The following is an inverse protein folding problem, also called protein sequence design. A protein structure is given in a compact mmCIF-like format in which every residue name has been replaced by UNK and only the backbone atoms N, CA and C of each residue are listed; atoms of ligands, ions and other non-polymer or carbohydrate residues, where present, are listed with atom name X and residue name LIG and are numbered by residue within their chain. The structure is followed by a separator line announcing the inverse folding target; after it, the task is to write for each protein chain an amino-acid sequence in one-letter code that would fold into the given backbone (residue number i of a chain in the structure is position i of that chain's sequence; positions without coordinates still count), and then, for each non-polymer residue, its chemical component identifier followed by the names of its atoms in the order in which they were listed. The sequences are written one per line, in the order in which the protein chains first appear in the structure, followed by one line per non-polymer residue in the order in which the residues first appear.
data_IF_859554617627
#
_entry.id   IF_859554617627
#
_cell.length_a   1.000
_cell.length_b   1.000
_cell.length_c   1.000
_cell.angle_alpha   90.00
_cell.angle_beta   90.00
_cell.angle_gamma   90.00
#
_symmetry.space_group_name_H-M   'P 1'
#
loop_
_entity.id
_entity.type
_entity.pdbx_description
1 polymer ?
#
# COMPACT_ATOMS: atom_id res chain seq x y z
N UNK A 1 -8.24 -35.40 -25.57
CA UNK A 1 -9.48 -33.96 -24.96
C UNK A 1 -8.89 -34.32 -23.27
N UNK A 2 -8.00 -32.65 -23.00
CA UNK A 2 -7.72 -32.50 -22.07
C UNK A 2 -8.71 -31.80 -21.52
N UNK A 3 -9.77 -32.75 -20.34
CA UNK A 3 -10.55 -32.15 -19.39
C UNK A 3 -10.03 -31.30 -18.67
N UNK A 4 -9.81 -29.51 -19.13
CA UNK A 4 -9.31 -28.64 -18.16
C UNK A 4 -10.69 -28.65 -16.80
N UNK A 5 -10.14 -29.12 -15.62
CA UNK A 5 -10.97 -29.03 -14.53
C UNK A 5 -10.49 -27.30 -13.94
N UNK A 6 -11.78 -27.32 -14.22
CA UNK A 6 -11.70 -26.07 -13.36
C UNK A 6 -11.19 -25.57 -11.87
N UNK A 7 -10.57 -25.25 -11.63
CA UNK A 7 -9.81 -24.40 -10.25
C UNK A 7 -10.59 -23.87 -9.82
N UNK A 8 -11.32 -23.58 -8.76
CA UNK A 8 -11.60 -22.82 -7.93
C UNK A 8 -10.53 -22.86 -6.40
N UNK A 9 -10.54 -21.35 -6.91
CA UNK A 9 -9.87 -20.09 -6.28
C UNK A 9 -10.71 -19.39 -5.12
N UNK A 10 -10.67 -19.66 -3.31
CA UNK A 10 -11.55 -18.93 -2.70
C UNK A 10 -10.71 -17.64 -2.89
N UNK A 11 -11.71 -16.60 -2.66
CA UNK A 11 -11.19 -15.14 -2.34
C UNK A 11 -11.91 -14.24 -0.93
N UNK A 12 -11.35 -13.56 -0.11
CA UNK A 12 -12.05 -12.67 0.78
C UNK A 12 -11.91 -11.11 0.16
N UNK A 13 -12.98 -10.38 0.28
CA UNK A 13 -13.07 -8.82 -0.24
C UNK A 13 -13.03 -8.48 1.64
N UNK A 14 -11.79 -7.82 1.97
CA UNK A 14 -11.85 -7.58 3.36
C UNK A 14 -11.58 -5.70 3.33
N UNK A 15 -12.36 -4.67 4.07
CA UNK A 15 -12.40 -3.49 3.96
C UNK A 15 -10.71 -3.08 5.63
N UNK A 16 -9.93 -2.87 5.19
CA UNK A 16 -8.86 -2.15 6.15
C UNK A 16 -8.43 -0.83 6.48
N UNK A 17 -8.47 -0.84 7.86
CA UNK A 17 -8.61 0.45 8.16
C UNK A 17 -10.07 0.94 8.20
N UNK A 18 -10.88 0.42 8.57
CA UNK A 18 -12.78 0.59 8.98
C UNK A 18 -12.42 1.27 10.18
N UNK A 19 -13.39 1.87 10.27
CA UNK A 19 -14.30 2.47 11.44
C UNK A 19 -14.99 1.10 12.16
N UNK A 20 -15.30 1.09 13.24
CA UNK A 20 -16.16 -0.03 13.74
C UNK A 20 -17.53 0.45 13.41
N UNK A 21 -18.01 1.43 13.10
CA UNK A 21 -18.95 2.86 12.95
C UNK A 21 -19.86 1.73 11.31
N UNK A 22 -18.81 1.77 10.51
CA UNK A 22 -19.09 1.99 8.90
C UNK A 22 -18.19 0.69 8.35
N UNK A 23 -19.06 -0.52 7.76
CA UNK A 23 -18.51 -1.67 7.41
C UNK A 23 -18.12 -1.32 6.07
N UNK A 24 -18.89 -0.20 5.17
CA UNK A 24 -18.48 0.02 3.81
C UNK A 24 -16.90 1.08 3.76
N UNK A 25 -16.75 1.46 4.49
CA UNK A 25 -15.02 2.43 4.37
C UNK A 25 -14.10 1.59 4.59
N UNK A 26 -12.91 2.24 4.74
CA UNK A 26 -11.65 2.26 4.52
C UNK A 26 -10.68 1.43 3.25
N UNK A 27 -10.02 0.83 3.35
CA UNK A 27 -9.29 0.59 1.99
C UNK A 27 -9.36 -1.13 2.33
N UNK A 28 -10.43 -1.48 0.47
CA UNK A 28 -10.52 -2.60 0.27
C UNK A 28 -9.73 -3.22 -0.43
N UNK A 29 -9.48 -4.66 -0.53
CA UNK A 29 -8.77 -5.09 -0.60
C UNK A 29 -9.04 -6.77 -0.66
N UNK A 30 -8.58 -7.54 -1.66
CA UNK A 30 -9.20 -8.65 -2.08
C UNK A 30 -8.14 -9.41 -1.97
N UNK A 31 -8.30 -10.74 -1.23
CA UNK A 31 -7.20 -11.90 -0.71
C UNK A 31 -7.68 -12.90 -1.43
N UNK A 32 -6.84 -13.39 -1.93
CA UNK A 32 -7.16 -15.09 -2.67
C UNK A 32 -6.69 -15.41 -1.46
N UNK A 33 -7.24 -16.97 -1.04
CA UNK A 33 -6.93 -17.70 0.10
C UNK A 33 -5.76 -18.73 -0.14
N UNK A 34 -5.56 -18.93 -1.67
CA UNK A 34 -4.33 -19.72 -1.99
C UNK A 34 -4.37 -19.56 -3.54
N UNK A 35 -3.11 -19.02 -3.67
CA UNK A 35 -2.61 -18.24 -4.94
C UNK A 35 -1.72 -20.01 -5.83
N UNK A 36 -1.32 -21.14 -5.33
CA UNK A 36 -0.48 -21.59 -5.82
C UNK A 36 -1.21 -22.67 -6.86
N UNK A 37 -0.37 -22.68 -8.15
CA UNK A 37 -0.61 -22.95 -9.56
C UNK A 37 -1.50 -22.12 -10.20
N UNK A 38 -1.45 -20.43 -9.57
CA UNK A 38 -1.77 -19.34 -10.49
C UNK A 38 -0.30 -19.21 -11.17
N UNK A 39 -0.04 -18.69 -12.57
CA UNK A 39 1.04 -17.72 -12.84
C UNK A 39 0.98 -16.01 -12.68
N UNK A 40 2.05 -15.48 -12.65
CA UNK A 40 2.17 -14.49 -12.38
C UNK A 40 0.88 -13.71 -13.48
N UNK A 41 1.09 -13.66 -14.62
CA UNK A 41 -0.06 -13.48 -15.62
C UNK A 41 -1.38 -13.54 -15.19
N UNK A 42 -1.91 -14.43 -15.09
CA UNK A 42 -3.43 -15.01 -14.11
C UNK A 42 -3.41 -14.04 -13.03
N UNK A 43 -2.69 -13.76 -12.34
CA UNK A 43 -2.54 -13.19 -10.81
C UNK A 43 -2.69 -11.65 -11.37
N UNK A 44 -1.61 -10.78 -12.09
CA UNK A 44 -2.36 -10.08 -12.14
C UNK A 44 -3.42 -9.48 -13.42
N UNK A 45 -3.71 -10.36 -13.78
CA UNK A 45 -5.16 -10.39 -14.73
C UNK A 45 -6.22 -10.18 -13.34
N UNK A 46 -6.32 -11.14 -12.73
CA UNK A 46 -7.18 -10.76 -11.54
C UNK A 46 -7.27 -9.82 -10.43
N UNK A 47 -6.06 -9.29 -9.99
CA UNK A 47 -6.06 -7.54 -9.91
C UNK A 47 -6.56 -7.07 -10.79
N UNK A 48 -6.09 -6.88 -12.09
CA UNK A 48 -6.99 -5.89 -13.03
C UNK A 48 -8.20 -6.01 -13.50
N UNK A 49 -9.02 -7.43 -12.73
CA UNK A 49 -10.58 -7.70 -12.71
C UNK A 49 -11.27 -7.16 -11.96
N UNK A 50 -10.56 -7.35 -10.39
CA UNK A 50 -10.95 -6.62 -9.63
C UNK A 50 -11.00 -5.04 -9.35
N UNK A 51 -9.83 -4.53 -9.81
CA UNK A 51 -9.91 -3.27 -10.09
C UNK A 51 -9.57 -2.22 -9.06
N UNK A 52 -9.20 -3.23 -7.79
CA UNK A 52 -9.15 -2.10 -6.24
C UNK A 52 -7.96 -1.74 -6.14
N UNK A 53 -7.32 -1.29 -5.40
CA UNK A 53 -6.00 -0.43 -5.36
C UNK A 53 -4.98 -1.96 -4.96
N UNK A 54 -4.99 -2.67 -4.40
CA UNK A 54 -4.44 -3.94 -4.50
C UNK A 54 -5.26 -5.37 -4.29
N UNK A 55 -4.65 -6.70 -4.99
CA UNK A 55 -5.24 -7.79 -4.82
C UNK A 55 -4.09 -8.34 -4.37
N UNK A 56 -4.22 -9.64 -2.89
CA UNK A 56 -3.07 -10.39 -2.75
C UNK A 56 -3.47 -11.72 -2.99
N UNK A 57 -2.53 -12.80 -2.96
CA UNK A 57 -2.44 -14.37 -3.58
C UNK A 57 -1.81 -14.98 -2.25
N UNK A 58 -1.99 -15.40 -1.23
CA UNK A 58 -1.58 -16.04 -0.32
C UNK A 58 -0.80 -17.42 -0.58
N UNK A 59 0.16 -18.10 -0.24
CA UNK A 59 0.83 -19.38 -0.25
C UNK A 59 1.36 -19.65 1.13
N UNK A 60 1.86 -21.15 0.80
CA UNK A 60 2.54 -21.77 1.92
C UNK A 60 3.46 -20.86 2.29
N UNK A 61 3.67 -20.73 3.46
CA UNK A 61 5.54 -19.91 3.42
C UNK A 61 6.42 -21.15 3.11
N UNK A 62 7.34 -20.19 2.96
CA UNK A 62 8.44 -20.55 2.45
C UNK A 62 10.35 -21.35 3.49
N UNK A 63 9.46 -20.51 4.62
CA UNK A 63 10.14 -20.59 5.52
C UNK A 63 9.67 -20.83 7.24
N UNK A 64 9.88 -21.27 7.76
CA UNK A 64 9.32 -21.41 9.36
C UNK A 64 9.21 -20.41 9.90
N UNK A 65 9.46 -19.09 9.37
CA UNK A 65 9.14 -17.85 10.45
C UNK A 65 8.53 -16.94 9.79
N UNK A 66 7.22 -17.81 8.88
CA UNK A 66 6.37 -16.42 8.17
C UNK A 66 4.92 -17.86 8.70
N UNK A 67 3.65 -17.36 8.93
CA UNK A 67 2.47 -17.53 8.97
C UNK A 67 2.30 -18.34 7.66
N UNK A 68 2.52 -17.15 6.25
CA UNK A 68 2.48 -17.54 5.41
C UNK A 68 2.80 -16.56 4.24
N UNK A 69 3.23 -16.79 3.10
CA UNK A 69 3.89 -16.07 1.78
C UNK A 69 2.47 -14.84 1.07
N UNK A 70 2.55 -14.11 0.98
CA UNK A 70 1.80 -13.04 0.07
C UNK A 70 2.79 -12.34 -1.26
N UNK A 71 2.06 -12.56 -2.33
CA UNK A 71 1.83 -11.78 -3.21
C UNK A 71 1.53 -10.44 -3.47
N UNK A 72 1.57 -9.48 -3.75
CA UNK A 72 0.69 -8.37 -3.81
C UNK A 72 0.96 -7.40 -5.00
N UNK A 73 -0.54 -7.10 -6.03
CA UNK A 73 -0.73 -6.62 -7.05
C UNK A 73 -1.41 -5.81 -7.21
N UNK A 74 -1.20 -4.40 -7.75
CA UNK A 74 -1.67 -3.41 -8.44
C UNK A 74 -2.53 -3.85 -9.07
N UNK A 75 -3.19 -2.82 -10.05
CA UNK A 75 -4.02 -3.17 -11.21
C UNK A 75 -3.07 -3.63 -12.46
N UNK A 76 -1.84 -2.69 -12.12
CA UNK A 76 -0.96 -2.46 -13.56
C UNK A 76 0.75 -3.34 -13.10
N UNK A 77 0.85 -3.74 -11.98
CA UNK A 77 2.07 -4.15 -11.16
C UNK A 77 2.12 -4.45 -10.20
N UNK A 78 2.73 -6.10 -9.90
CA UNK A 78 3.42 -6.60 -8.57
C UNK A 78 4.03 -5.49 -7.44
N UNK A 79 3.93 -5.40 -6.27
CA UNK A 79 5.04 -5.06 -5.61
C UNK A 79 5.40 -5.47 -4.58
N UNK A 80 6.53 -4.70 -3.75
CA UNK A 80 7.21 -5.67 -3.04
C UNK A 80 6.76 -5.66 -1.89
N UNK A 81 5.77 -5.08 -1.26
CA UNK A 81 5.00 -4.78 -0.29
C UNK A 81 4.25 -3.71 -0.57
N UNK A 82 3.27 -3.56 0.30
CA UNK A 82 2.71 -2.74 0.72
C UNK A 82 1.40 -2.68 2.22
N UNK A 83 1.18 -1.83 2.87
CA UNK A 83 1.00 -1.61 4.35
C UNK A 83 -0.80 -2.56 4.41
N UNK A 84 -1.67 -1.76 3.99
CA UNK A 84 -3.23 -2.21 3.66
C UNK A 84 -3.43 -3.70 3.72
N UNK A 85 -2.56 -3.80 2.29
CA UNK A 85 -2.38 -5.39 2.01
C UNK A 85 -1.79 -6.74 2.89
N UNK A 86 -0.75 -6.18 3.39
CA UNK A 86 -0.18 -7.07 4.51
C UNK A 86 -1.34 -7.21 5.13
N UNK A 87 -1.56 -6.21 5.77
CA UNK A 87 -2.64 -6.30 7.20
C UNK A 87 -4.17 -6.77 6.79
N UNK A 88 -4.84 -7.02 5.70
CA UNK A 88 -5.89 -7.40 5.07
C UNK A 88 -5.31 -9.08 4.97
N UNK A 89 -4.29 -9.45 4.64
CA UNK A 89 -3.98 -10.45 4.57
C UNK A 89 -3.54 -11.05 5.39
N UNK A 90 -2.79 -11.24 6.50
CA UNK A 90 -2.59 -11.11 7.84
C UNK A 90 -4.33 -11.18 8.52
N UNK A 91 -4.88 -10.84 8.62
CA UNK A 91 -6.25 -10.73 9.15
C UNK A 91 -6.59 -12.46 8.43
N UNK A 92 -6.95 -12.51 7.30
CA UNK A 92 -7.60 -13.55 6.70
C UNK A 92 -6.65 -14.83 6.86
N UNK A 93 -5.23 -14.51 7.03
CA UNK A 93 -4.86 -15.86 7.44
C UNK A 93 -5.25 -16.17 8.61
N UNK A 94 -5.33 -14.85 9.99
CA UNK A 94 -5.60 -15.77 11.14
C UNK A 94 -7.14 -16.04 10.74
N UNK A 95 -7.88 -15.99 10.30
CA UNK A 95 -9.34 -16.58 10.09
C UNK A 95 -9.03 -17.87 9.13
N UNK A 96 -8.09 -18.30 9.01
CA UNK A 96 -8.18 -19.69 7.91
C UNK A 96 -7.04 -20.52 8.69
N UNK A 97 -6.13 -20.11 9.49
CA UNK A 97 -5.00 -20.65 10.30
C UNK A 97 -5.42 -21.03 11.75
N UNK A 98 -6.11 -19.90 12.22
CA UNK A 98 -6.39 -19.30 14.04
C UNK A 98 -5.37 -18.36 14.12
N UNK A 99 -4.27 -17.91 13.88
CA UNK A 99 -3.29 -16.71 14.04
C UNK A 99 -2.34 -16.21 12.86
N UNK A 100 -1.66 -15.27 12.62
CA UNK A 100 -0.66 -14.95 11.99
C UNK A 100 -0.08 -13.87 12.57
N UNK A 101 1.49 -14.09 12.64
CA UNK A 101 2.10 -13.42 13.57
C UNK A 101 3.62 -12.99 12.83
N UNK A 102 3.38 -13.03 11.63
CA UNK A 102 4.83 -12.80 10.23
C UNK A 102 3.74 -13.16 8.88
N UNK A 103 4.04 -12.27 8.17
CA UNK A 103 3.62 -12.52 6.51
C UNK A 103 4.89 -12.86 5.76
N UNK A 104 4.94 -13.19 4.79
CA UNK A 104 6.53 -13.00 4.26
C UNK A 104 5.91 -12.17 3.01
N UNK A 105 6.45 -11.19 2.08
CA UNK A 105 6.27 -10.67 1.36
C UNK A 105 7.61 -10.52 -0.08
N UNK A 106 7.44 -9.72 -0.96
CA UNK A 106 8.80 -9.66 -1.78
C UNK A 106 9.75 -8.44 -1.38
N UNK A 107 9.50 -7.62 0.20
CA UNK A 107 10.03 -7.11 0.78
C UNK A 107 10.63 -7.79 2.12
N UNK A 108 10.57 -9.41 2.06
CA UNK A 108 11.08 -10.12 3.14
C UNK A 108 9.87 -10.52 4.10
N UNK A 109 10.07 -10.37 5.50
CA UNK A 109 9.67 -11.23 6.13
C UNK A 109 8.72 -10.05 7.38
N UNK A 110 7.37 -9.57 7.21
CA UNK A 110 6.77 -8.71 7.94
C UNK A 110 5.95 -9.07 9.14
N UNK A 111 6.77 -8.67 10.31
CA UNK A 111 6.22 -8.93 11.87
C UNK A 111 5.16 -8.68 11.83
N UNK A 112 3.96 -9.09 11.68
CA UNK A 112 2.18 -8.35 12.22
C UNK A 112 2.02 -9.11 13.71
N UNK A 113 1.11 -8.48 14.31
CA UNK A 113 -0.13 -8.56 15.93
C UNK A 113 -1.04 -7.96 15.79
N UNK A 114 -2.04 -8.40 16.57
CA UNK A 114 -2.85 -7.83 17.15
C UNK A 114 -3.83 -7.79 18.25
N UNK A 115 -4.52 -6.89 18.48
CA UNK A 115 -5.13 -6.84 20.07
C UNK A 115 -6.41 -6.72 19.23
N UNK A 116 -7.32 -7.62 19.68
CA UNK A 116 -8.67 -7.82 18.70
C UNK A 116 -8.99 -8.04 17.68
N UNK A 117 -9.23 -6.40 16.80
CA UNK A 117 -9.49 -6.30 15.48
C UNK A 117 -8.67 -5.35 15.10
N UNK A 118 -8.02 -5.11 16.19
CA UNK A 118 -6.76 -3.94 15.98
C UNK A 118 -5.34 -4.78 15.41
N UNK A 119 -5.07 -4.53 13.86
CA UNK A 119 -3.70 -5.19 13.52
C UNK A 119 -2.72 -3.95 13.07
N UNK A 120 -1.31 -4.39 13.84
CA UNK A 120 -0.37 -3.84 13.42
C UNK A 120 0.79 -4.43 12.62
N UNK A 121 1.47 -3.89 12.09
CA UNK A 121 2.63 -3.93 11.13
C UNK A 121 4.27 -3.13 11.82
N UNK A 122 4.98 -3.92 11.84
CA UNK A 122 6.55 -3.25 11.73
C UNK A 122 7.29 -2.85 10.53
N UNK A 123 6.81 -1.39 10.32
CA UNK A 123 7.53 -1.26 8.88
C UNK A 123 9.29 -1.45 9.11
N UNK A 124 9.78 -0.64 7.77
CA UNK A 124 10.98 -0.63 7.83
C UNK A 124 11.08 0.48 8.65
N UNK A 125 12.64 0.73 9.26
CA UNK A 125 12.71 1.93 9.47
C UNK A 125 13.06 3.40 8.74
N UNK A 126 12.18 4.50 8.59
CA UNK A 126 11.78 5.24 8.15
C UNK A 126 13.09 6.55 7.85
N UNK A 127 13.81 6.50 6.79
CA UNK A 127 14.51 7.55 6.43
C UNK A 127 13.73 9.06 6.01
N UNK A 128 14.63 10.11 6.75
CA UNK A 128 13.73 11.72 6.41
C UNK A 128 15.24 12.52 5.74
N UNK A 129 14.47 12.85 4.50
CA UNK A 129 15.50 13.93 3.76
C UNK A 129 14.57 15.53 3.80
N UNK A 130 15.19 16.21 4.93
CA UNK A 130 14.27 17.45 4.94
C UNK A 130 14.67 18.27 3.93
N UNK A 131 13.87 19.34 3.23
CA UNK A 131 13.68 19.80 1.77
C UNK A 131 13.85 21.22 2.17
N UNK A 132 14.94 22.36 1.80
CA UNK A 132 15.01 23.92 1.40
C UNK A 132 14.61 24.16 0.10
N UNK A 133 13.11 24.17 0.00
CA UNK A 133 12.10 24.52 -0.77
C UNK A 133 11.43 25.88 -0.89
N UNK A 134 11.16 26.69 -1.56
CA UNK A 134 10.30 27.43 -0.97
C UNK A 134 9.01 27.11 -1.93
N UNK A 135 7.70 27.18 -1.10
CA UNK A 135 6.27 26.58 -1.65
C UNK A 135 6.00 27.28 -3.02
N UNK A 136 6.35 28.69 -3.48
CA UNK A 136 6.20 28.98 -4.72
C UNK A 136 6.68 28.05 -5.91
N UNK A 137 7.45 26.94 -5.88
CA UNK A 137 8.04 25.74 -6.13
C UNK A 137 7.13 24.88 -6.70
N UNK A 138 6.47 24.28 -6.11
CA UNK A 138 5.61 23.48 -5.45
C UNK A 138 3.81 23.74 -5.55
N UNK A 139 3.65 24.83 -5.23
CA UNK A 139 1.99 25.02 -5.01
C UNK A 139 1.26 25.32 -5.95
N UNK A 140 1.31 25.83 -6.79
CA UNK A 140 0.75 26.01 -8.04
C UNK A 140 0.64 24.06 -8.43
N UNK A 141 1.19 23.30 -8.22
CA UNK A 141 1.10 21.90 -8.61
C UNK A 141 0.05 20.95 -8.02
N UNK A 142 -0.29 21.21 -7.02
CA UNK A 142 -1.66 21.25 -6.34
C UNK A 142 -2.64 22.05 -6.54
N UNK A 143 -2.71 22.72 -7.32
CA UNK A 143 -3.43 24.32 -7.80
C UNK A 143 -3.94 24.79 -6.19
N UNK A 144 -2.39 25.06 -5.41
CA UNK A 144 -2.92 25.88 -4.52
C UNK A 144 -1.69 27.10 -4.28
N UNK A 145 -1.63 28.11 -3.09
CA UNK A 145 -0.92 28.90 -2.81
C UNK A 145 -0.16 29.24 -2.10
N UNK A 146 1.05 29.45 -1.79
CA UNK A 146 2.09 29.65 -0.97
C UNK A 146 1.95 29.51 0.75
N UNK A 147 0.76 30.78 0.50
CA UNK A 147 0.26 30.89 1.62
C UNK A 147 -0.76 29.85 2.38
N UNK A 148 -0.76 28.54 1.71
CA UNK A 148 -1.39 27.07 2.34
C UNK A 148 -0.48 26.24 2.95
N UNK A 149 0.41 26.88 2.40
CA UNK A 149 1.59 25.71 2.90
C UNK A 149 2.09 26.43 4.72
N UNK A 150 2.75 25.92 5.30
CA UNK A 150 4.05 26.19 6.11
C UNK A 150 4.77 25.21 6.54
N UNK A 151 6.20 25.74 6.82
CA UNK A 151 7.52 25.60 7.20
C UNK A 151 8.13 25.36 8.89
N UNK A 152 7.08 25.49 9.37
CA UNK A 152 6.92 25.00 10.92
C UNK A 152 8.31 24.09 11.02
N UNK A 153 7.28 22.78 10.35
CA UNK A 153 8.11 21.58 10.28
C UNK A 153 9.09 21.48 8.76
N UNK A 154 10.06 21.10 8.46
CA UNK A 154 10.60 21.17 7.18
C UNK A 154 10.07 20.28 6.24
N UNK A 155 9.55 20.65 5.56
CA UNK A 155 8.93 19.43 3.91
C UNK A 155 10.32 18.62 3.95
N UNK A 156 9.76 17.64 3.48
CA UNK A 156 10.89 16.29 4.08
C UNK A 156 10.51 15.04 3.16
N UNK A 157 10.98 14.85 2.32
CA UNK A 157 10.71 13.36 1.93
C UNK A 157 10.91 12.18 2.69
N UNK A 158 10.19 11.40 2.79
CA UNK A 158 10.11 9.99 4.40
C UNK A 158 9.84 8.63 3.53
N UNK A 159 10.64 7.93 3.68
CA UNK A 159 11.27 6.70 2.86
C UNK A 159 10.81 5.54 4.05
N UNK A 160 10.15 4.82 4.27
CA UNK A 160 9.93 3.30 4.90
C UNK A 160 9.59 2.49 3.39
N UNK A 161 10.24 2.43 2.52
CA UNK A 161 10.23 1.50 1.27
C UNK A 161 9.68 2.04 -0.40
N UNK A 162 8.78 2.97 -0.16
CA UNK A 162 8.71 3.97 -1.11
C UNK A 162 9.25 5.49 -0.44
N UNK A 163 9.79 6.42 -0.93
CA UNK A 163 9.80 7.97 -0.87
C UNK A 163 8.45 8.74 -0.92
N UNK A 164 7.57 9.12 -0.05
CA UNK A 164 6.49 10.09 -0.08
C UNK A 164 7.14 11.84 0.37
N UNK A 165 6.49 12.83 -0.21
CA UNK A 165 6.73 13.68 0.17
C UNK A 165 5.80 14.38 0.70
N UNK A 166 6.56 14.82 1.81
CA UNK A 166 5.09 15.53 2.84
C UNK A 166 5.62 17.01 3.33
N UNK A 167 4.61 17.55 2.79
CA UNK A 167 4.17 18.86 2.31
C UNK A 167 3.16 19.05 3.38
N UNK A 168 3.71 20.28 4.56
CA UNK A 168 2.67 20.58 5.52
C UNK A 168 1.77 21.60 5.30
N UNK A 169 0.14 21.93 5.22
CA UNK A 169 -1.00 22.45 4.68
C UNK A 169 -0.92 23.38 6.25
N UNK A 170 -1.54 24.63 6.17
CA UNK A 170 -1.80 25.78 6.92
C UNK A 170 -3.19 25.04 7.88
N UNK A 171 -4.27 24.20 7.05
CA UNK A 171 -6.04 24.34 7.31
C UNK A 171 -6.22 22.77 6.17
N UNK A 172 -7.23 22.37 6.66
CA UNK A 172 -7.67 21.40 6.39
C UNK A 172 -8.97 21.71 5.34
N UNK A 173 -9.09 23.39 5.15
CA UNK A 173 -10.02 24.27 3.93
C UNK A 173 -9.38 23.79 2.64
N UNK A 174 -7.02 24.04 2.40
CA UNK A 174 -6.48 24.04 1.71
C UNK A 174 -6.32 22.53 1.29
N UNK A 175 -6.04 21.45 2.20
CA UNK A 175 -6.35 20.08 1.90
C UNK A 175 -7.67 19.88 0.88
N UNK A 176 -9.12 20.61 1.12
CA UNK A 176 -9.77 20.16 0.17
C UNK A 176 -9.79 20.64 -1.20
N UNK A 177 -9.05 21.87 -1.29
CA UNK A 177 -8.94 22.02 -2.45
C UNK A 177 -7.73 21.71 -3.24
N UNK A 178 -6.86 20.60 -3.01
CA UNK A 178 -6.05 20.42 -3.58
C UNK A 178 -6.36 19.82 -4.81
N UNK A 179 -5.70 19.51 -5.71
CA UNK A 179 -6.22 18.86 -6.80
C UNK A 179 -4.95 18.09 -7.21
N UNK A 180 -4.97 16.78 -7.62
CA UNK A 180 -3.28 15.58 -7.61
C UNK A 180 -2.55 16.08 -8.76
N UNK A 181 -1.93 16.56 -8.63
CA UNK A 181 -0.93 16.82 -9.73
C UNK A 181 -0.40 15.33 -10.84
N UNK A 182 -0.33 15.72 -11.91
CA UNK A 182 -0.27 14.89 -12.55
C UNK A 182 1.67 14.17 -12.87
N UNK A 183 2.00 13.15 -12.83
CA UNK A 183 2.74 12.37 -13.01
C UNK A 183 4.33 13.08 -13.82
N UNK A 184 3.82 13.93 -14.50
CA UNK A 184 4.82 14.76 -15.31
C UNK A 184 5.39 15.87 -14.58
N UNK A 185 4.11 16.18 -14.15
CA UNK A 185 4.59 17.63 -12.65
C UNK A 185 5.16 17.30 -11.58
N UNK A 186 5.00 15.82 -11.39
CA UNK A 186 5.85 15.49 -10.25
C UNK A 186 7.16 15.16 -10.84
N UNK A 187 7.31 14.44 -11.98
CA UNK A 187 8.08 14.14 -12.71
C UNK A 187 9.44 15.19 -12.81
N UNK A 188 9.09 16.64 -12.95
CA UNK A 188 9.64 17.71 -12.98
C UNK A 188 10.01 18.40 -12.11
N UNK A 189 9.22 17.91 -10.88
CA UNK A 189 10.08 18.49 -9.34
C UNK A 189 11.08 17.73 -9.01
N UNK A 190 11.22 16.10 -9.57
CA UNK A 190 12.33 15.43 -9.28
C UNK A 190 13.51 15.70 -10.24
N UNK A 191 13.62 16.48 -11.21
CA UNK A 191 14.41 16.48 -12.03
C UNK A 191 15.59 17.53 -11.32
N UNK A 192 15.23 18.19 -10.60
CA UNK A 192 16.14 19.01 -9.85
C UNK A 192 16.82 18.26 -8.20
N UNK A 193 16.57 17.10 -8.31
CA UNK A 193 17.21 16.54 -7.55
C UNK A 193 16.17 16.43 -6.20
N UNK A 194 15.28 16.99 -5.83
CA UNK A 194 14.71 17.04 -4.69
C UNK A 194 14.25 16.31 -4.18
N UNK A 195 13.64 15.60 -4.99
CA UNK A 195 12.65 13.91 -4.50
C UNK A 195 13.66 12.96 -5.45
N UNK A 196 14.19 12.28 -4.48
CA UNK A 196 14.56 11.00 -5.18
C UNK A 196 13.82 9.72 -4.97
N UNK A 197 12.85 9.58 -5.96
CA UNK A 197 12.15 8.15 -6.20
C UNK A 197 13.41 7.25 -7.29
N UNK A 198 14.23 7.16 -6.46
CA UNK A 198 15.05 5.74 -7.47
C UNK A 198 14.26 4.79 -7.20
#
# INVERSE_FOLDING_TARGET
MSTTTSKRVPYRLVNVFCPTSSRLQGNALCVFEDGTGLTSDEMQGLALQFNLSETTFLFPPSTKHASKRARIFTPGTELPFAGHPTLGSSFVTSKLDGTCTALETGAGIIPVSNSGDVWSLKANKATFSPLSIPATTFAPLFSLTPEDFTSQIPYTTVNAGIPQLMLQLTSTEALFRVTPPTTSAMDSLNSDGIFSSS
#
